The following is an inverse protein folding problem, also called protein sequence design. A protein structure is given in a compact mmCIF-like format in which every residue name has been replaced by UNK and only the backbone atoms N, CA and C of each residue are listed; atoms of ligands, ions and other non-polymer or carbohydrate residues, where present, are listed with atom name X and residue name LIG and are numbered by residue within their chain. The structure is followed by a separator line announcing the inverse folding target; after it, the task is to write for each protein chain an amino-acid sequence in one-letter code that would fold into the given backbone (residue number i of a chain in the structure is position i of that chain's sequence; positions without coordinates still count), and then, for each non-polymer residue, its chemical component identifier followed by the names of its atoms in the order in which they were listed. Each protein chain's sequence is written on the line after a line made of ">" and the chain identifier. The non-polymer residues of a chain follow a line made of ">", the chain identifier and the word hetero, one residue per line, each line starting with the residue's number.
data_IF_996927887008
#
_entry.id   IF_996927887008
#
_cell.length_a   1.000
_cell.length_b   1.000
_cell.length_c   1.000
_cell.angle_alpha   90.00
_cell.angle_beta   90.00
_cell.angle_gamma   90.00
#
_symmetry.space_group_name_H-M   'P 1'
#
loop_
_entity.id
_entity.type
_entity.pdbx_description
1 polymer ?
#
# COMPACT_ATOMS: atom_id res chain seq x y z
N UNK A 1 -6.57 22.02 -4.35
CA UNK A 1 -7.41 21.11 -4.21
C UNK A 1 -6.76 21.00 -2.80
N UNK A 2 -8.10 21.09 -1.83
CA UNK A 2 -7.74 21.00 -0.29
C UNK A 2 -8.63 19.88 0.68
N UNK A 3 -9.66 19.59 -0.48
CA UNK A 3 -10.10 18.12 0.47
C UNK A 3 -9.79 17.13 1.36
N UNK A 4 -8.65 16.33 0.35
CA UNK A 4 -7.95 15.41 1.09
C UNK A 4 -7.56 15.62 2.18
N UNK A 5 -6.87 16.76 2.53
CA UNK A 5 -6.19 17.04 3.65
C UNK A 5 -7.36 17.46 4.56
N UNK A 6 -8.79 18.17 4.53
CA UNK A 6 -9.83 17.93 5.37
C UNK A 6 -9.92 16.41 5.82
N UNK A 7 -10.19 15.64 5.02
CA UNK A 7 -10.67 14.18 5.24
C UNK A 7 -9.57 13.56 6.28
N UNK A 8 -8.65 13.88 6.07
CA UNK A 8 -7.32 12.76 6.82
C UNK A 8 -7.41 13.76 8.35
N UNK A 9 -8.03 14.65 8.78
CA UNK A 9 -7.90 15.35 9.98
C UNK A 9 -7.80 14.30 11.04
N UNK A 10 -7.11 14.58 12.02
CA UNK A 10 -6.60 14.03 13.33
C UNK A 10 -7.87 14.18 14.24
N UNK A 11 -8.84 13.31 14.42
CA UNK A 11 -10.06 13.69 15.62
C UNK A 11 -9.25 12.47 16.92
N UNK A 12 -9.84 12.94 18.28
CA UNK A 12 -9.73 12.39 18.95
C UNK A 12 -9.69 10.73 18.92
N UNK A 13 -10.44 10.09 18.43
CA UNK A 13 -10.37 9.06 18.21
C UNK A 13 -9.32 8.55 17.33
N UNK A 14 -8.97 9.50 16.25
CA UNK A 14 -7.56 8.77 15.24
C UNK A 14 -6.50 8.56 15.96
N UNK A 15 -6.14 9.48 17.06
CA UNK A 15 -5.31 9.73 17.85
C UNK A 15 -5.38 8.71 18.87
N UNK A 16 -6.33 8.49 19.57
CA UNK A 16 -6.67 7.35 20.79
C UNK A 16 -6.08 6.05 20.04
N UNK A 17 -6.62 5.81 18.52
CA UNK A 17 -6.04 4.50 18.12
C UNK A 17 -5.07 4.36 17.26
N UNK A 18 -4.31 6.03 17.10
CA UNK A 18 -2.46 5.59 16.64
C UNK A 18 -1.84 5.50 18.04
N UNK A 19 -2.00 6.02 19.22
CA UNK A 19 -1.32 6.30 20.35
C UNK A 19 -1.40 4.14 20.92
N UNK A 20 -2.85 3.58 20.77
CA UNK A 20 -2.68 2.16 21.24
C UNK A 20 -2.22 1.35 19.97
N UNK A 21 -2.19 1.47 18.74
CA UNK A 21 -1.43 0.33 17.98
C UNK A 21 -0.31 0.97 17.88
N UNK A 22 0.59 2.03 18.14
CA UNK A 22 2.03 2.77 18.28
C UNK A 22 2.70 2.37 20.37
N UNK A 23 1.51 1.32 20.92
CA UNK A 23 2.01 1.71 22.11
C UNK A 23 3.34 0.98 22.61
N UNK A 24 4.57 1.59 23.35
CA UNK A 24 5.94 0.65 22.94
C UNK A 24 6.87 0.81 21.87
N UNK A 25 6.24 1.30 20.78
CA UNK A 25 6.74 1.18 20.01
C UNK A 25 7.05 2.62 19.91
N UNK A 26 8.65 3.42 19.72
CA UNK A 26 9.92 4.62 19.95
C UNK A 26 9.77 4.96 18.18
N UNK A 27 10.72 4.05 17.63
CA UNK A 27 11.06 4.02 16.32
C UNK A 27 9.87 3.84 15.19
N UNK A 28 9.62 5.56 13.85
CA UNK A 28 9.09 6.12 13.93
C UNK A 28 8.62 5.08 12.82
N UNK A 29 9.72 4.40 11.85
CA UNK A 29 9.00 3.95 10.75
C UNK A 29 8.74 2.81 11.39
N UNK A 30 8.92 2.16 12.37
CA UNK A 30 7.91 0.98 13.04
C UNK A 30 6.35 0.98 13.34
N UNK A 31 6.01 2.39 13.89
CA UNK A 31 4.78 3.39 14.15
C UNK A 31 4.47 2.61 12.55
N UNK A 32 4.75 3.06 12.06
CA UNK A 32 4.38 3.54 10.28
C UNK A 32 3.88 2.27 9.57
N UNK A 33 4.79 1.19 10.12
CA UNK A 33 4.67 0.15 9.41
C UNK A 33 3.39 -0.68 10.54
N UNK A 34 3.31 -0.46 11.79
CA UNK A 34 1.99 -1.10 12.47
C UNK A 34 0.99 -0.16 12.38
N UNK A 35 0.89 1.08 11.95
CA UNK A 35 -0.21 1.62 11.91
C UNK A 35 -0.68 1.27 10.28
N UNK A 36 0.03 0.60 8.99
CA UNK A 36 -0.36 0.44 7.79
C UNK A 36 -1.17 -1.45 8.08
N UNK A 37 -0.37 -1.59 9.19
CA UNK A 37 -0.95 -3.18 9.14
C UNK A 37 -2.14 -3.14 9.54
N UNK A 38 -2.30 -2.36 11.02
CA UNK A 38 -3.93 -2.13 11.39
C UNK A 38 -4.92 -1.66 9.95
N UNK A 39 -4.28 -0.71 9.44
CA UNK A 39 -5.44 0.13 8.59
C UNK A 39 -5.64 -1.36 7.46
N UNK A 40 -4.51 -2.10 6.90
CA UNK A 40 -4.38 -3.73 6.12
C UNK A 40 -5.76 -4.92 6.38
N UNK A 41 -5.62 -4.80 7.73
CA UNK A 41 -6.60 -5.62 8.26
C UNK A 41 -7.65 -5.07 9.24
N UNK A 42 -7.69 -4.08 9.16
CA UNK A 42 -9.10 -3.80 9.90
C UNK A 42 -10.17 -3.36 8.71
N UNK A 43 -9.70 -2.33 7.99
CA UNK A 43 -10.40 -1.98 7.11
C UNK A 43 -10.65 -2.75 5.58
N UNK A 44 -12.03 -2.91 5.78
CA UNK A 44 -12.36 -3.89 4.21
C UNK A 44 -12.36 -3.21 3.26
N UNK A 45 -11.54 -3.19 1.94
CA UNK A 45 -12.06 -2.52 1.04
C UNK A 45 -13.52 -3.13 0.37
N UNK A 46 -14.13 -2.18 0.02
CA UNK A 46 -15.55 -2.21 -0.82
C UNK A 46 -15.22 -1.14 -1.44
N UNK A 47 -15.49 -1.33 -3.04
CA UNK A 47 -15.42 -0.61 -4.28
C UNK A 47 -16.86 -0.10 -4.37
N UNK A 48 -16.65 1.12 -3.87
CA UNK A 48 -18.01 1.77 -4.40
C UNK A 48 -18.23 2.51 -5.30
N UNK A 49 -18.96 2.30 -6.33
CA UNK A 49 -19.31 2.68 -7.45
C UNK A 49 -20.63 3.29 -7.63
N UNK A 50 -20.99 3.91 -6.58
CA UNK A 50 -22.55 4.82 -7.12
C UNK A 50 -22.42 5.99 -6.95
N UNK A 51 -22.93 6.47 -7.84
CA UNK A 51 -22.34 7.98 -8.95
C UNK A 51 -21.51 7.71 -9.63
N UNK A 52 -21.47 9.43 -9.93
CA UNK A 52 -20.13 10.10 -10.32
C UNK A 52 -18.86 9.59 -9.32
N UNK A 53 -18.65 8.84 -8.95
CA UNK A 53 -17.62 8.03 -8.78
C UNK A 53 -16.96 9.27 -8.12
N UNK A 54 -17.09 9.71 -6.86
CA UNK A 54 -16.50 11.09 -6.20
C UNK A 54 -14.97 10.91 -6.26
N UNK A 55 -14.52 11.85 -6.83
CA UNK A 55 -13.17 12.06 -6.15
C UNK A 55 -12.74 12.71 -4.39
N UNK A 56 -13.73 12.78 -4.02
CA UNK A 56 -14.21 12.82 -2.68
C UNK A 56 -13.92 12.01 -1.79
N UNK A 57 -12.84 11.58 -0.86
CA UNK A 57 -12.80 10.61 0.14
C UNK A 57 -13.58 11.08 1.54
N UNK A 58 -14.17 9.89 2.00
CA UNK A 58 -14.66 9.71 3.29
C UNK A 58 -14.04 10.27 4.34
N UNK A 59 -14.29 10.68 5.71
CA UNK A 59 -13.71 11.19 6.63
C UNK A 59 -13.18 9.80 7.38
N UNK A 60 -11.49 10.72 7.44
CA UNK A 60 -11.36 9.48 8.90
C UNK A 60 -12.18 8.89 9.88
N UNK A 61 -12.76 9.93 10.57
CA UNK A 61 -13.21 9.70 11.43
C UNK A 61 -14.78 8.23 10.79
N UNK A 62 -15.47 8.66 9.99
CA UNK A 62 -16.50 8.09 9.40
C UNK A 62 -16.10 6.64 8.73
N UNK A 63 -14.78 6.62 7.88
CA UNK A 63 -13.82 4.99 7.88
C UNK A 63 -13.30 4.44 8.99
N UNK A 64 -13.57 4.69 9.82
CA UNK A 64 -12.93 4.62 11.41
C UNK A 64 -14.31 4.19 12.17
N UNK A 65 -15.09 4.12 12.15
CA UNK A 65 -16.80 4.05 12.47
C UNK A 65 -16.99 2.87 11.61
N UNK A 66 -17.10 2.54 10.35
CA UNK A 66 -17.09 2.09 9.38
C UNK A 66 -16.60 0.94 8.95
N UNK A 67 -15.55 0.98 9.44
CA UNK A 67 -14.19 -0.72 8.85
C UNK A 67 -14.63 -0.81 7.15
N UNK A 68 -15.11 0.26 6.66
CA UNK A 68 -14.99 -0.40 4.88
C UNK A 68 -14.52 1.36 4.09
N UNK A 69 -13.51 0.89 2.94
CA UNK A 69 -14.02 2.05 2.66
C UNK A 69 -13.18 1.54 0.73
N UNK A 70 -12.94 2.46 -0.01
CA UNK A 70 -11.84 2.31 -1.47
C UNK A 70 -10.56 2.80 -1.08
N UNK A 71 -10.20 2.70 -2.56
CA UNK A 71 -8.78 3.46 -2.61
C UNK A 71 -8.33 4.65 -1.73
N UNK A 72 -8.82 5.34 -2.35
CA UNK A 72 -8.70 6.84 -1.67
C UNK A 72 -9.32 7.18 -0.07
N UNK A 73 -10.53 6.28 0.86
CA UNK A 73 -10.61 5.93 1.90
C UNK A 73 -9.15 5.19 2.14
N UNK A 74 -8.54 4.04 2.23
CA UNK A 74 -7.94 3.20 2.70
C UNK A 74 -6.57 4.61 2.98
N UNK A 75 -6.44 5.61 1.78
CA UNK A 75 -5.36 6.70 1.84
C UNK A 75 -5.22 7.26 2.93
N UNK A 76 -7.07 8.14 3.24
CA UNK A 76 -7.08 9.08 4.39
C UNK A 76 -7.47 8.62 5.55
N UNK A 77 -7.59 7.43 5.66
CA UNK A 77 -7.02 7.06 7.13
C UNK A 77 -5.76 6.68 7.83
N UNK A 78 -5.21 6.10 6.64
CA UNK A 78 -3.69 5.77 6.68
C UNK A 78 -3.12 7.22 7.12
N UNK A 79 -3.29 7.75 6.20
CA UNK A 79 -2.53 9.21 6.57
C UNK A 79 -3.11 10.16 8.07
N UNK A 80 -4.59 10.12 8.03
CA UNK A 80 -4.70 10.54 9.25
C UNK A 80 -3.87 9.89 10.43
N UNK A 81 -3.78 8.91 10.68
CA UNK A 81 -2.99 7.82 11.75
C UNK A 81 -1.38 8.09 11.56
N UNK A 82 -0.97 8.35 10.28
CA UNK A 82 0.61 8.85 10.35
C UNK A 82 0.65 9.90 11.46
N UNK A 83 0.00 11.25 10.58
CA UNK A 83 0.03 12.27 11.02
C UNK A 83 -0.25 12.71 12.64
N UNK A 84 -1.64 11.62 13.13
CA UNK A 84 -1.31 11.93 14.91
C UNK A 84 -0.06 11.41 15.31
N UNK A 85 0.56 10.80 14.36
CA UNK A 85 2.58 10.40 14.92
C UNK A 85 3.34 11.44 14.44
N UNK A 86 2.86 12.16 13.83
CA UNK A 86 3.84 13.12 13.59
C UNK A 86 4.63 12.60 11.82
N UNK A 87 4.05 12.06 11.80
CA UNK A 87 5.13 11.07 10.32
C UNK A 87 3.96 11.86 9.22
N UNK A 88 4.67 12.65 8.36
CA UNK A 88 4.25 12.90 7.36
C UNK A 88 4.00 12.07 5.75
N UNK A 89 3.19 12.04 5.41
CA UNK A 89 2.33 11.17 4.53
C UNK A 89 1.89 12.30 3.23
N UNK A 90 1.44 11.69 2.02
CA UNK A 90 0.88 12.23 0.93
C UNK A 90 0.19 10.61 0.13
N UNK A 91 -1.30 11.36 -0.41
CA UNK A 91 -1.88 10.21 -1.28
C UNK A 91 -1.47 10.25 -2.25
N UNK A 92 -0.94 9.36 -3.56
CA UNK A 92 -0.48 9.17 -4.84
C UNK A 92 -1.46 8.59 -5.79
N UNK A 93 -1.40 9.24 -6.97
CA UNK A 93 -2.41 8.56 -7.84
C UNK A 93 -1.41 7.48 -8.61
N UNK A 94 -1.47 6.59 -9.14
CA UNK A 94 -1.10 5.39 -9.89
C UNK A 94 -2.21 4.68 -10.86
N UNK A 95 -1.25 4.56 -11.83
CA UNK A 95 -2.40 3.89 -12.92
C UNK A 95 -1.46 2.16 -12.84
N UNK A 96 -2.41 1.88 -11.88
CA UNK A 96 -2.21 0.34 -11.21
C UNK A 96 -1.90 -0.83 -12.28
N UNK A 97 -1.35 -1.81 -12.39
CA UNK A 97 -1.52 -2.87 -13.44
C UNK A 97 -1.09 -2.75 -14.77
N UNK A 98 0.01 -1.73 -14.92
CA UNK A 98 0.24 -1.45 -16.43
C UNK A 98 0.02 -0.16 -17.16
N UNK A 99 -1.07 0.32 -16.39
CA UNK A 99 -1.31 1.53 -17.21
C UNK A 99 -0.34 2.49 -17.65
N UNK A 100 -0.70 3.18 -19.42
CA UNK A 100 0.22 3.40 -20.16
C UNK A 100 0.64 4.71 -19.54
N UNK A 101 2.17 4.83 -20.29
CA UNK A 101 3.05 6.16 -20.77
C UNK A 101 2.75 7.27 -20.65
N UNK A 102 2.41 8.24 -19.40
CA UNK A 102 1.85 9.41 -19.16
C UNK A 102 2.54 10.32 -20.48
N UNK A 103 1.29 10.65 -21.25
CA UNK A 103 0.74 11.37 -22.05
C UNK A 103 1.42 13.06 -21.20
N UNK A 104 2.28 14.02 -22.25
CA UNK A 104 2.47 15.48 -21.79
C UNK A 104 1.61 16.11 -20.96
N UNK A 105 0.52 15.77 -20.76
CA UNK A 105 -0.95 16.09 -20.33
C UNK A 105 -1.14 14.92 -18.92
N UNK A 106 -1.35 15.37 -18.04
CA UNK A 106 -1.82 14.46 -17.04
C UNK A 106 -3.37 14.43 -17.32
N UNK A 107 -3.92 13.52 -17.66
CA UNK A 107 -5.15 12.97 -17.51
C UNK A 107 -5.96 12.25 -16.62
N UNK A 108 -6.71 12.63 -15.93
CA UNK A 108 -7.54 12.63 -14.14
C UNK A 108 -7.78 10.94 -14.98
N UNK A 109 -8.37 10.14 -16.01
CA UNK A 109 -8.88 9.37 -16.89
C UNK A 109 -7.58 7.83 -16.60
N UNK A 110 -6.37 8.18 -16.33
CA UNK A 110 -5.47 6.95 -16.17
C UNK A 110 -5.10 6.57 -14.88
N UNK A 111 -5.35 7.75 -13.99
CA UNK A 111 -5.08 6.91 -12.29
C UNK A 111 -6.54 6.39 -12.15
N UNK A 112 -6.13 4.71 -11.89
CA UNK A 112 -6.85 3.97 -11.46
C UNK A 112 -7.17 3.56 -10.23
N UNK A 113 -6.05 3.84 -9.16
CA UNK A 113 -5.58 3.76 -7.98
C UNK A 113 -5.17 4.69 -6.88
N UNK A 114 -4.98 4.45 -6.11
CA UNK A 114 -4.48 5.65 -5.05
C UNK A 114 -3.85 4.51 -3.70
N UNK A 115 -2.90 5.29 -3.53
CA UNK A 115 -1.56 4.66 -2.30
C UNK A 115 -1.19 5.73 -1.67
N UNK A 116 -0.21 5.55 -0.53
CA UNK A 116 0.40 6.35 0.47
C UNK A 116 1.82 6.58 -0.03
N UNK A 117 2.33 7.98 -0.22
CA UNK A 117 3.89 7.66 0.07
C UNK A 117 4.80 8.94 1.10
N UNK A 118 5.67 7.93 1.65
CA UNK A 118 6.07 8.56 3.14
C UNK A 118 7.68 8.84 3.07
N UNK A 119 7.38 10.47 2.65
CA UNK A 119 8.63 11.16 2.72
C UNK A 119 10.00 11.18 3.45
N UNK A 120 9.34 10.70 4.93
CA UNK A 120 10.92 10.56 5.74
C UNK A 120 11.42 9.34 5.33
N UNK A 121 11.08 8.51 4.73
CA UNK A 121 11.33 6.96 4.49
C UNK A 121 11.49 7.15 2.99
N UNK A 122 10.81 7.67 2.35
CA UNK A 122 11.22 7.96 0.60
C UNK A 122 10.57 6.64 0.25
N UNK A 123 9.22 6.33 0.71
CA UNK A 123 8.53 4.63 0.83
C UNK A 123 7.12 5.04 0.37
N UNK A 124 7.22 4.44 -0.89
CA UNK A 124 5.61 3.61 -0.90
C UNK A 124 4.83 2.61 -0.27
N UNK A 125 3.56 3.02 -0.27
CA UNK A 125 2.86 1.48 0.60
C UNK A 125 1.68 1.80 0.44
N UNK A 126 0.95 0.74 -0.02
CA UNK A 126 -0.32 0.43 -0.66
C UNK A 126 -1.33 -0.81 0.35
N UNK A 127 -2.12 0.35 1.41
CA UNK A 127 -2.97 -0.17 2.08
C UNK A 127 -4.22 -1.04 1.75
N UNK A 128 -4.51 -1.16 0.76
CA UNK A 128 -6.00 -1.40 0.01
C UNK A 128 -5.98 -3.04 -0.14
N UNK A 129 -4.20 -3.85 -0.27
CA UNK A 129 -3.98 -5.11 0.20
C UNK A 129 -3.55 -5.38 0.48
N UNK A 130 -4.39 -6.46 1.76
CA UNK A 130 -4.21 -6.72 2.64
C UNK A 130 -3.08 -7.95 3.10
N UNK A 131 -2.12 -8.25 2.02
CA UNK A 131 -1.20 -9.34 1.40
C UNK A 131 -0.26 -9.20 1.46
N UNK A 132 0.28 -7.61 0.94
CA UNK A 132 1.43 -6.65 0.74
C UNK A 132 1.86 -6.49 2.41
N UNK A 133 3.01 -6.36 2.53
CA UNK A 133 3.75 -6.02 3.66
C UNK A 133 4.03 -4.05 3.73
N UNK A 134 5.05 -3.52 5.04
CA UNK A 134 4.81 -2.55 4.35
C UNK A 134 5.84 -2.42 3.80
N UNK A 135 5.69 -1.25 2.71
CA UNK A 135 7.23 -1.19 1.53
C UNK A 135 6.90 -2.34 0.30
N UNK A 136 6.14 -2.98 0.72
CA UNK A 136 6.16 -4.01 -0.34
C UNK A 136 4.72 -3.79 -1.55
N UNK A 137 4.96 -3.26 -2.70
CA UNK A 137 4.29 -3.34 -4.11
C UNK A 137 3.84 -4.10 -4.85
N UNK A 138 2.67 -5.02 -5.30
CA UNK A 138 2.18 -5.73 -6.66
C UNK A 138 3.53 -5.32 -7.49
N UNK A 139 3.44 -6.19 -8.87
CA UNK A 139 4.31 -6.29 -9.53
C UNK A 139 3.73 -5.19 -10.36
N UNK A 140 2.58 -4.79 -10.90
CA UNK A 140 1.87 -3.90 -11.95
C UNK A 140 2.02 -2.51 -11.57
N UNK A 141 2.55 -2.02 -9.68
CA UNK A 141 2.81 -0.71 -9.42
C UNK A 141 4.02 -0.60 -8.78
N UNK A 142 5.05 -1.11 -9.45
CA UNK A 142 6.46 -1.63 -9.82
C UNK A 142 6.62 -0.51 -11.21
N UNK A 143 7.60 0.51 -11.10
CA UNK A 143 8.22 0.61 -12.03
C UNK A 143 6.93 1.74 -12.60
N UNK A 144 5.82 2.15 -12.17
CA UNK A 144 4.79 3.01 -12.54
C UNK A 144 4.88 4.35 -12.09
N UNK A 145 4.23 5.24 -13.42
CA UNK A 145 4.34 6.27 -12.79
C UNK A 145 2.91 7.17 -12.12
N UNK A 146 3.64 8.13 -11.10
CA UNK A 146 2.89 8.35 -9.95
C UNK A 146 3.13 10.08 -10.20
N UNK A 147 1.62 10.08 -9.06
CA UNK A 147 1.27 12.09 -9.06
C UNK A 147 1.14 12.21 -7.67
N UNK A 148 2.10 12.79 -6.97
CA UNK A 148 1.81 12.90 -5.54
C UNK A 148 0.91 14.35 -5.74
N UNK A 149 -0.30 14.25 -4.60
CA UNK A 149 -1.41 14.82 -4.31
C UNK A 149 -0.96 16.21 -4.17
N UNK A 150 -0.11 16.15 -2.80
CA UNK A 150 0.03 17.56 -2.13
C UNK A 150 1.08 18.43 -2.78
N UNK A 151 1.94 17.90 -3.86
CA UNK A 151 2.54 19.01 -4.15
C UNK A 151 2.79 18.88 -6.17
N UNK A 152 1.92 17.98 -6.28
CA UNK A 152 1.39 17.61 -8.13
C UNK A 152 3.03 17.47 -8.83
N UNK A 153 4.09 16.56 -7.84
CA UNK A 153 5.01 16.21 -8.47
C UNK A 153 4.73 14.76 -8.88
N UNK A 154 5.00 14.82 -10.36
CA UNK A 154 5.34 13.53 -11.38
C UNK A 154 6.82 13.19 -11.09
N UNK A 155 6.55 11.31 -10.74
CA UNK A 155 7.89 10.76 -10.39
C UNK A 155 7.05 9.16 -10.65
N UNK A 156 8.35 8.25 -10.24
CA UNK A 156 7.61 7.02 -9.86
C UNK A 156 8.25 5.84 -9.73
N UNK A 157 7.21 5.09 -8.95
CA UNK A 157 7.51 3.90 -7.88
C UNK A 157 8.66 3.13 -8.23
N UNK A 158 9.60 2.64 -7.03
CA UNK A 158 10.82 2.04 -6.99
C UNK A 158 10.58 0.75 -8.41
N UNK A 159 11.88 0.48 -9.00
CA UNK A 159 12.12 -0.04 -10.07
C UNK A 159 11.62 -1.90 -10.44
N UNK A 160 10.89 -2.20 -10.84
CA UNK A 160 10.65 -3.49 -11.08
C UNK A 160 12.16 -4.44 -11.23
N UNK A 161 12.78 -4.70 -10.82
CA UNK A 161 14.12 -5.17 -10.52
C UNK A 161 14.04 -6.84 -10.33
N UNK A 162 15.17 -7.54 -10.75
CA UNK A 162 15.20 -8.80 -10.53
C UNK A 162 14.91 -9.13 -8.53
N UNK A 163 15.81 -8.20 -8.03
CA UNK A 163 15.57 -8.69 -6.26
C UNK A 163 14.23 -8.29 -5.76
N UNK A 164 13.38 -7.33 -6.78
CA UNK A 164 12.39 -7.40 -6.15
C UNK A 164 11.12 -8.38 -6.59
N UNK A 165 11.20 -8.67 -7.77
CA UNK A 165 10.95 -9.68 -8.48
C UNK A 165 11.51 -10.94 -9.21
N UNK A 166 11.41 -12.34 -8.35
CA UNK A 166 11.87 -13.16 -9.25
C UNK A 166 10.63 -14.50 -8.20
N UNK A 167 11.29 -15.62 -9.25
CA UNK A 167 11.02 -16.86 -8.63
C UNK A 167 11.74 -17.84 -9.16
N UNK A 168 12.73 -18.74 -8.22
CA UNK A 168 13.66 -19.17 -7.82
C UNK A 168 12.69 -20.62 -7.46
N UNK A 169 12.97 -21.55 -8.30
CA UNK A 169 12.75 -22.99 -7.43
C UNK A 169 13.74 -23.67 -7.27
N UNK A 170 14.22 -24.10 -6.21
CA UNK A 170 15.43 -25.09 -6.51
C UNK A 170 14.79 -26.12 -5.03
N UNK A 171 15.14 -27.76 -6.33
CA UNK A 171 14.78 -28.72 -6.18
C UNK A 171 16.26 -29.74 -5.78
N UNK A 172 16.04 -30.16 -4.60
CA UNK A 172 17.16 -30.88 -4.05
C UNK A 172 16.58 -32.62 -4.04
N UNK A 173 17.62 -33.27 -5.18
CA UNK A 173 16.84 -34.63 -4.81
C UNK A 173 17.95 -35.79 -4.17
N UNK A 174 17.76 -36.50 -3.32
CA UNK A 174 18.43 -37.52 -2.64
C UNK A 174 17.58 -38.52 -3.25
N UNK A 175 18.73 -39.36 -4.12
CA UNK A 175 18.34 -41.24 -4.52
C UNK A 175 18.93 -41.83 -3.01
N UNK A 176 18.18 -42.93 -2.65
CA UNK A 176 18.54 -44.09 -1.89
C UNK A 176 19.10 -45.21 -2.89
N UNK A 177 20.10 -46.40 -2.53
CA UNK A 177 20.59 -46.97 -2.83
C UNK A 177 20.17 -48.44 -3.20
N UNK A 178 18.67 -48.22 -2.36
CA UNK A 178 17.84 -49.35 -2.70
C UNK A 178 16.45 -49.03 -3.46
N UNK A 179 16.98 -48.09 -4.60
CA UNK A 179 15.98 -46.91 -5.77
C UNK A 179 15.00 -46.04 -5.09
N UNK A 180 15.03 -45.85 -3.99
CA UNK A 180 14.11 -44.38 -3.52
C UNK A 180 14.43 -43.29 -3.88
N UNK A 181 13.39 -42.52 -3.58
CA UNK A 181 13.60 -40.54 -4.53
C UNK A 181 13.05 -40.17 -3.29
N UNK A 182 13.71 -39.15 -2.84
CA UNK A 182 13.16 -38.33 -1.71
C UNK A 182 13.28 -36.81 -2.41
N UNK A 183 12.23 -36.08 -2.74
CA UNK A 183 12.57 -34.98 -3.37
C UNK A 183 12.46 -33.69 -1.91
N UNK A 184 13.25 -32.66 -1.96
CA UNK A 184 12.71 -31.11 -1.09
C UNK A 184 12.42 -30.32 -2.32
N UNK A 185 11.48 -29.28 -2.26
CA UNK A 185 11.78 -28.09 -3.40
C UNK A 185 11.40 -27.08 -2.42
N UNK A 186 12.08 -26.14 -2.29
CA UNK A 186 12.47 -24.92 -1.99
C UNK A 186 12.13 -23.70 -2.99
N UNK A 187 10.78 -22.51 -2.59
CA UNK A 187 10.67 -21.96 -4.02
C UNK A 187 10.67 -20.16 -3.16
N UNK A 188 11.12 -19.68 -3.76
CA UNK A 188 11.42 -17.82 -3.57
C UNK A 188 10.77 -17.16 -4.72
N UNK A 189 9.75 -16.87 -4.43
CA UNK A 189 8.42 -15.98 -5.60
C UNK A 189 9.43 -14.66 -5.22
N UNK A 190 10.32 -14.06 -4.81
CA UNK A 190 10.67 -12.50 -4.70
C UNK A 190 9.44 -11.86 -3.79
N UNK A 191 9.78 -10.60 -3.87
CA UNK A 191 8.75 -9.57 -3.16
C UNK A 191 7.16 -9.48 -3.65
N UNK A 192 7.22 -9.42 -5.36
CA UNK A 192 6.18 -9.42 -5.83
C UNK A 192 5.68 -10.72 -5.30
N UNK A 193 5.79 -11.83 -5.76
CA UNK A 193 5.35 -12.81 -5.64
C UNK A 193 4.90 -13.80 -4.45
N UNK A 194 5.64 -12.95 -3.38
CA UNK A 194 4.96 -13.54 -1.96
C UNK A 194 3.72 -12.56 -1.24
N UNK A 195 3.32 -11.65 -2.35
CA UNK A 195 1.61 -11.28 -2.43
C UNK A 195 0.55 -11.95 -2.76
N UNK A 196 1.20 -12.63 -4.19
CA UNK A 196 0.29 -13.48 -4.43
C UNK A 196 0.25 -15.08 -4.13
N UNK A 197 1.02 -15.38 -3.31
CA UNK A 197 1.03 -16.50 -2.35
C UNK A 197 -0.06 -16.61 -1.18
N UNK A 198 0.16 -15.12 -0.63
CA UNK A 198 -0.77 -15.02 0.17
C UNK A 198 -2.39 -15.20 -0.11
N UNK A 199 -2.47 -14.22 -1.12
CA UNK A 199 -4.01 -14.18 -1.66
C UNK A 199 -5.01 -15.00 -1.52
#
# INVERSE_FOLDING_TARGET
>A
CHKGGRAAAVTPAIQALADEVTRGIDAPRVQAAALYAWVARNIRYVAVYLGNGGLEPNSAGSILANHYGDCKDHTVILEALLAAKGIASTPVLIGAEGGPTLPDIPVLGRFNHAITYIPAFDLYVDSTNPYARFGQLPAGDLDAPVVHTRDGKVTQTPPNDRKVNRYVARTEYRFAPQGGLQGMTTLDSGQTGEVGLRA
#
